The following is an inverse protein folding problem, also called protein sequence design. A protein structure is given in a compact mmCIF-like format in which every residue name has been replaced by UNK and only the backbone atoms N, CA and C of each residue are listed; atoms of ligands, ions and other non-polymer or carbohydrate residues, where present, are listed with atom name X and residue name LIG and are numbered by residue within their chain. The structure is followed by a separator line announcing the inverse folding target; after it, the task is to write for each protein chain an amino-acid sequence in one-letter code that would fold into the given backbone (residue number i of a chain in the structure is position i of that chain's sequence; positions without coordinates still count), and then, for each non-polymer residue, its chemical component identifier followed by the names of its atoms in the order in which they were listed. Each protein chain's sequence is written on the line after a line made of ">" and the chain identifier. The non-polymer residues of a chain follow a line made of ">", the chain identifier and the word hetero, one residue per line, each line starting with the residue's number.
data_IF_842550263032
#
_entry.id   IF_842550263032
#
_cell.length_a   1.000
_cell.length_b   1.000
_cell.length_c   1.000
_cell.angle_alpha   90.00
_cell.angle_beta   90.00
_cell.angle_gamma   90.00
#
_symmetry.space_group_name_H-M   'P 1'
#
loop_
_entity.id
_entity.type
_entity.pdbx_description
1 polymer ?
#
# COMPACT_ATOMS: atom_id res chain seq x y z
N UNK A 1 -6.99 13.26 5.31
CA UNK A 1 -5.70 13.40 4.13
C UNK A 1 -4.80 14.62 5.48
N UNK A 2 -4.05 13.80 5.92
CA UNK A 2 -3.33 14.43 7.17
C UNK A 2 -1.72 14.36 6.79
N UNK A 3 -1.46 13.45 6.21
CA UNK A 3 -0.34 13.22 5.82
C UNK A 3 0.52 13.48 4.38
N UNK A 4 -0.39 13.44 3.52
CA UNK A 4 -0.11 14.18 2.34
C UNK A 4 -0.07 15.58 1.83
N UNK A 5 -0.71 16.76 2.91
CA UNK A 5 -0.77 17.86 3.08
C UNK A 5 -0.13 18.70 3.68
N UNK A 6 1.12 17.70 4.55
CA UNK A 6 2.46 18.02 4.91
C UNK A 6 3.65 19.11 4.32
N UNK A 7 3.91 19.31 2.68
CA UNK A 7 4.56 19.41 2.33
C UNK A 7 5.61 18.96 2.45
N UNK A 8 6.57 18.73 1.20
CA UNK A 8 8.13 18.12 0.98
C UNK A 8 7.38 16.80 0.23
N UNK A 9 8.34 15.59 0.95
CA UNK A 9 8.08 14.73 -0.09
C UNK A 9 6.83 13.62 0.72
N UNK A 10 5.42 14.43 0.22
CA UNK A 10 4.48 14.08 0.61
C UNK A 10 3.98 12.47 0.45
N UNK A 11 4.62 11.96 -0.96
CA UNK A 11 4.94 10.64 -1.34
C UNK A 11 5.61 9.91 -0.46
N UNK A 12 6.79 9.61 -0.26
CA UNK A 12 7.54 9.24 0.87
C UNK A 12 7.23 8.94 2.39
N UNK A 13 6.37 9.91 2.61
CA UNK A 13 5.81 9.75 3.96
C UNK A 13 4.56 9.27 3.73
N UNK A 14 3.65 9.18 3.18
CA UNK A 14 2.37 8.58 2.39
C UNK A 14 2.68 7.24 2.11
N UNK A 15 3.82 6.23 1.41
CA UNK A 15 4.20 5.26 0.90
C UNK A 15 4.54 4.78 2.59
N UNK A 16 5.26 5.08 3.68
CA UNK A 16 6.11 4.56 5.22
C UNK A 16 4.52 4.62 5.65
N UNK A 17 3.41 5.24 5.76
CA UNK A 17 2.29 5.49 6.75
C UNK A 17 1.42 4.45 6.14
N UNK A 18 0.79 4.26 4.90
CA UNK A 18 0.11 3.52 4.16
C UNK A 18 0.87 1.80 4.40
N UNK A 19 2.09 1.78 4.41
CA UNK A 19 2.48 0.73 4.64
C UNK A 19 2.61 0.38 5.98
N UNK A 20 2.09 0.33 6.92
CA UNK A 20 1.91 0.06 8.40
C UNK A 20 0.12 0.09 8.47
N UNK A 21 -0.35 1.02 7.82
CA UNK A 21 -2.02 1.19 8.22
C UNK A 21 -2.42 -0.04 7.48
N UNK A 22 -1.44 -0.18 5.99
CA UNK A 22 -1.75 -1.65 5.23
C UNK A 22 -1.78 -3.20 6.15
N UNK A 23 -0.11 -3.10 6.78
CA UNK A 23 -0.57 -4.40 7.85
C UNK A 23 -1.58 -4.56 8.59
N UNK A 24 -1.55 -3.14 9.33
CA UNK A 24 -2.88 -2.87 10.38
C UNK A 24 -4.57 -3.46 9.76
N UNK A 25 -4.82 -3.02 9.07
CA UNK A 25 -6.24 -3.15 8.38
C UNK A 25 -6.75 -3.77 7.11
N UNK A 26 -5.68 -4.32 6.75
CA UNK A 26 -5.39 -4.80 5.44
C UNK A 26 -5.34 -4.30 4.02
N UNK A 27 -5.79 -4.94 3.01
CA UNK A 27 -5.96 -3.93 1.71
C UNK A 27 -7.54 -3.83 1.60
N UNK A 28 -7.98 -4.37 2.13
CA UNK A 28 -9.64 -3.90 2.20
C UNK A 28 -10.15 -2.48 3.00
N UNK A 29 -8.97 -2.13 3.97
CA UNK A 29 -9.39 -0.37 4.13
C UNK A 29 -8.80 0.48 3.04
N UNK A 30 -8.66 0.10 2.13
CA UNK A 30 -7.70 0.93 0.91
C UNK A 30 -9.57 1.36 -0.21
N UNK A 31 -9.97 2.87 0.17
CA UNK A 31 -11.04 2.45 -0.91
C UNK A 31 -10.59 2.43 -2.58
N UNK A 32 -11.76 1.25 -3.24
CA UNK A 32 -11.85 0.96 -4.31
C UNK A 32 -11.17 1.79 -5.24
N UNK A 33 -11.59 3.43 -5.46
CA UNK A 33 -11.16 3.89 -6.59
C UNK A 33 -9.79 4.23 -6.35
N UNK A 34 -9.49 4.07 -5.59
CA UNK A 34 -7.53 4.07 -5.25
C UNK A 34 -6.93 2.91 -5.55
N UNK A 35 -7.70 1.56 -5.77
CA UNK A 35 -7.06 0.08 -5.72
C UNK A 35 -7.31 0.11 -7.44
N UNK A 36 -8.49 0.61 -7.88
CA UNK A 36 -8.91 0.10 -9.49
C UNK A 36 -8.09 1.39 -10.54
N UNK A 37 -7.18 2.32 -10.11
CA UNK A 37 -5.98 3.16 -11.16
C UNK A 37 -5.03 2.96 -10.78
N UNK A 38 -4.56 1.49 -9.74
CA UNK A 38 -3.13 1.20 -9.43
C UNK A 38 -2.02 0.74 -10.93
N UNK A 39 -1.39 1.48 -11.55
CA UNK A 39 -0.09 1.18 -12.36
C UNK A 39 0.41 -0.44 -11.93
N UNK A 40 0.28 -1.31 -12.44
CA UNK A 40 0.92 -2.71 -12.34
C UNK A 40 0.39 -3.44 -10.78
N UNK A 41 -1.04 -3.35 -10.76
CA UNK A 41 -1.41 -3.68 -10.08
C UNK A 41 -0.96 -5.30 -9.53
N UNK A 42 -1.24 -5.99 -10.68
CA UNK A 42 -1.00 -7.40 -10.67
C UNK A 42 0.12 -8.13 -10.26
N UNK A 43 1.08 -7.31 -11.04
CA UNK A 43 3.06 -7.23 -10.62
C UNK A 43 2.83 -7.25 -9.49
N UNK A 44 2.29 -6.03 -8.51
CA UNK A 44 2.46 -6.29 -7.07
C UNK A 44 1.81 -7.16 -6.53
N UNK A 45 0.46 -7.52 -6.78
CA UNK A 45 -0.37 -8.30 -6.08
C UNK A 45 0.82 -10.14 -6.04
N UNK A 46 1.25 -10.18 -7.25
CA UNK A 46 1.96 -11.48 -7.19
C UNK A 46 3.14 -11.79 -6.52
N UNK A 47 4.05 -9.99 -6.68
CA UNK A 47 5.43 -9.86 -5.68
C UNK A 47 4.78 -10.17 -4.08
N UNK A 48 4.12 -9.74 -3.80
CA UNK A 48 3.35 -9.54 -2.11
C UNK A 48 3.22 -11.20 -2.19
N UNK A 49 2.32 -12.07 -2.92
CA UNK A 49 2.27 -13.18 -2.77
C UNK A 49 3.24 -14.28 -2.49
N UNK A 50 3.91 -13.77 -3.35
CA UNK A 50 5.61 -14.43 -3.38
C UNK A 50 6.14 -14.32 -1.83
N UNK A 51 6.57 -12.94 -1.40
CA UNK A 51 6.74 -12.60 -0.14
C UNK A 51 5.96 -13.07 0.77
N UNK A 52 4.79 -13.34 0.90
CA UNK A 52 3.55 -14.09 1.77
C UNK A 52 4.22 -15.54 1.98
N UNK A 53 4.10 -16.26 1.01
CA UNK A 53 4.89 -17.62 0.36
C UNK A 53 5.87 -17.98 1.40
N UNK A 54 6.78 -17.47 0.85
CA UNK A 54 8.25 -17.08 1.28
C UNK A 54 8.48 -17.35 2.67
N UNK A 55 7.82 -16.23 3.51
CA UNK A 55 8.13 -15.70 5.07
C UNK A 55 7.05 -15.93 5.98
N UNK A 56 5.56 -16.51 5.11
CA UNK A 56 4.65 -16.81 6.30
C UNK A 56 4.57 -18.03 6.79
N UNK A 57 5.53 -18.68 6.61
CA UNK A 57 5.92 -20.35 7.51
C UNK A 57 6.96 -20.14 8.53
#
# INVERSE_FOLDING_TARGET
>A
MKIVNQGGEADTNAAMACSLLGAKFGIEGIPEKYINGMLHKDLLTEKVSLFINKFGE
#
